data_IF_856368069294
#
_entry.id   IF_856368069294
#
_cell.length_a   1.000
_cell.length_b   1.000
_cell.length_c   1.000
_cell.angle_alpha   90.00
_cell.angle_beta   90.00
_cell.angle_gamma   90.00
#
_symmetry.space_group_name_H-M   'P 1'
#
loop_
_entity.id
_entity.type
_entity.pdbx_description
1 polymer ?
#
# COMPACT_ATOMS: atom_id res chain seq x y z
N UNK A 1 15.28 -45.07 17.80
CA UNK A 1 16.00 -43.74 16.98
C UNK A 1 14.64 -43.29 16.05
N UNK A 2 13.83 -42.17 16.69
CA UNK A 2 12.66 -41.08 16.15
C UNK A 2 13.36 -40.39 15.60
N UNK A 3 13.29 -39.72 14.41
CA UNK A 3 14.09 -38.80 14.06
C UNK A 3 12.44 -37.83 14.21
N UNK A 4 12.90 -36.95 14.43
CA UNK A 4 11.54 -35.90 15.03
C UNK A 4 11.71 -34.85 13.68
N UNK A 5 10.42 -35.02 12.95
CA UNK A 5 10.20 -34.28 11.63
C UNK A 5 9.87 -32.70 12.14
N UNK A 6 10.79 -32.03 11.95
CA UNK A 6 10.39 -30.30 12.41
C UNK A 6 9.68 -29.70 11.20
N UNK A 7 8.71 -30.12 10.49
CA UNK A 7 7.93 -29.43 9.73
C UNK A 7 8.24 -27.88 9.98
N UNK A 8 9.18 -27.08 9.18
CA UNK A 8 9.07 -25.59 8.90
C UNK A 8 7.96 -24.98 8.52
N UNK A 9 7.13 -24.72 9.67
CA UNK A 9 5.96 -23.69 9.44
C UNK A 9 6.50 -23.03 8.26
N UNK A 10 5.90 -22.89 7.65
CA UNK A 10 6.23 -21.62 6.10
C UNK A 10 5.62 -20.49 6.67
N UNK A 11 6.26 -19.43 7.11
CA UNK A 11 6.08 -18.32 7.41
C UNK A 11 4.86 -17.78 6.42
N UNK A 12 3.27 -18.28 6.38
CA UNK A 12 2.47 -17.59 5.72
C UNK A 12 2.15 -16.16 6.09
N UNK A 13 1.92 -15.09 4.85
CA UNK A 13 1.92 -13.79 5.95
C UNK A 13 0.81 -13.42 6.19
N UNK A 14 0.93 -12.72 7.19
CA UNK A 14 -0.60 -12.80 8.36
C UNK A 14 -1.70 -11.71 7.70
N UNK A 15 -2.63 -11.95 6.81
CA UNK A 15 -3.69 -11.09 6.58
C UNK A 15 -4.11 -10.46 8.41
N UNK A 16 -3.91 -8.78 8.01
CA UNK A 16 -4.55 -8.03 9.22
C UNK A 16 -5.85 -7.64 9.02
N UNK A 17 -6.47 -8.12 9.62
CA UNK A 17 -8.39 -7.52 9.09
C UNK A 17 -7.84 -6.07 10.37
N UNK A 18 -8.62 -4.93 9.60
CA UNK A 18 -9.17 -3.63 10.71
C UNK A 18 -9.55 -4.00 11.93
N UNK A 19 -9.22 -4.34 12.97
CA UNK A 19 -10.24 -4.69 14.34
C UNK A 19 -9.92 -3.55 14.83
N UNK A 20 -11.31 -2.13 15.14
CA UNK A 20 -10.82 -1.29 15.53
C UNK A 20 -11.17 -1.94 17.44
N UNK A 21 -10.91 -1.34 18.40
CA UNK A 21 -11.32 -1.66 19.92
C UNK A 21 -12.68 -1.45 20.35
N UNK A 22 -12.72 -1.91 20.98
CA UNK A 22 -14.31 -2.30 21.50
C UNK A 22 -14.62 -1.04 22.15
N UNK A 23 -16.06 -0.75 21.54
CA UNK A 23 -16.24 0.93 21.86
C UNK A 23 -16.18 2.05 21.36
N UNK A 24 -14.97 2.08 20.39
CA UNK A 24 -14.95 2.65 20.05
C UNK A 24 -15.11 3.00 18.01
N UNK A 25 -15.28 4.36 17.64
CA UNK A 25 -16.17 3.92 16.07
C UNK A 25 -15.23 3.02 14.98
N UNK A 26 -16.27 2.60 14.52
CA UNK A 26 -16.30 1.68 13.59
C UNK A 26 -15.40 2.10 12.57
N UNK A 27 -14.09 1.59 11.44
CA UNK A 27 -13.77 2.05 10.79
C UNK A 27 -12.55 3.00 10.37
N UNK A 28 -11.89 3.87 11.69
CA UNK A 28 -10.65 4.39 11.96
C UNK A 28 -10.42 4.14 13.12
N UNK A 29 -8.94 4.50 13.42
CA UNK A 29 -8.69 4.15 14.86
C UNK A 29 -7.16 5.41 14.94
N UNK A 30 -6.66 5.60 15.47
CA UNK A 30 -5.65 6.62 15.66
C UNK A 30 -4.82 6.20 17.19
N UNK A 31 -3.43 6.24 17.22
CA UNK A 31 -2.97 5.38 17.84
C UNK A 31 -1.29 5.88 18.13
N UNK A 32 -0.66 6.12 19.17
CA UNK A 32 1.11 6.38 18.79
C UNK A 32 1.34 5.15 18.62
N UNK A 33 2.79 5.46 18.13
CA UNK A 33 3.87 4.49 18.33
C UNK A 33 3.69 3.71 20.00
N UNK A 34 4.03 3.94 20.90
CA UNK A 34 4.05 3.76 22.13
C UNK A 34 2.73 2.98 22.35
N UNK A 35 1.55 3.27 22.35
CA UNK A 35 0.58 2.11 21.85
C UNK A 35 0.89 1.42 21.20
N UNK A 36 1.18 1.09 19.84
CA UNK A 36 1.46 -0.31 18.90
C UNK A 36 2.55 -1.17 20.02
N UNK A 37 3.66 -0.65 20.18
CA UNK A 37 4.45 -1.04 21.04
C UNK A 37 3.74 -2.05 22.12
N UNK A 38 3.19 -1.18 22.85
CA UNK A 38 2.39 -2.13 23.78
C UNK A 38 0.95 -2.91 23.43
N UNK A 39 0.63 -2.90 22.18
CA UNK A 39 -0.73 -4.00 21.97
C UNK A 39 -0.04 -5.25 21.14
N UNK A 40 1.38 -4.73 20.60
CA UNK A 40 1.88 -5.80 19.34
C UNK A 40 3.26 -6.00 19.67
N UNK A 41 3.67 -7.63 19.81
CA UNK A 41 5.05 -7.76 20.16
C UNK A 41 5.59 -7.60 19.45
N UNK A 42 6.85 -7.18 19.47
CA UNK A 42 7.98 -6.61 18.52
C UNK A 42 8.19 -7.61 17.16
N UNK A 43 8.63 -8.85 17.61
CA UNK A 43 8.53 -9.86 17.16
C UNK A 43 7.42 -10.09 15.62
N UNK A 44 5.87 -9.55 16.40
CA UNK A 44 5.03 -9.48 15.12
C UNK A 44 5.45 -8.52 14.09
N UNK A 45 5.71 -7.08 14.72
CA UNK A 45 5.89 -6.27 13.94
C UNK A 45 6.47 -6.61 12.81
N UNK A 46 8.07 -7.32 12.87
CA UNK A 46 8.57 -7.47 12.25
C UNK A 46 8.69 -8.53 11.25
N UNK A 47 7.15 -9.30 11.57
CA UNK A 47 6.94 -10.26 10.16
C UNK A 47 5.81 -9.35 9.63
N UNK A 48 6.06 -9.96 8.10
CA UNK A 48 5.02 -8.90 6.99
C UNK A 48 4.11 -9.28 7.49
N UNK A 49 3.31 -8.59 7.01
CA UNK A 49 2.08 -8.44 7.28
C UNK A 49 1.03 -7.83 6.08
N UNK A 50 0.03 -8.46 5.42
CA UNK A 50 -1.10 -7.82 4.72
C UNK A 50 -2.31 -7.16 4.83
N UNK A 51 -2.31 -5.80 5.64
CA UNK A 51 -3.59 -5.33 6.28
C UNK A 51 -4.64 -4.79 5.54
N UNK A 52 -5.75 -5.17 5.63
CA UNK A 52 -7.13 -4.79 4.67
C UNK A 52 -7.37 -3.13 4.62
N UNK A 53 -6.61 -2.94 5.30
CA UNK A 53 -6.68 -0.98 5.72
C UNK A 53 -6.01 -0.30 5.47
N UNK A 54 -6.13 1.21 5.47
CA UNK A 54 -5.17 2.13 5.05
C UNK A 54 -4.17 1.99 6.24
N UNK A 55 -2.85 2.66 6.27
CA UNK A 55 -2.14 2.54 7.30
C UNK A 55 -1.08 3.98 7.16
N UNK A 56 -1.39 5.32 7.66
CA UNK A 56 -0.71 6.46 7.47
C UNK A 56 0.34 6.69 9.05
N UNK A 57 1.36 6.61 8.50
CA UNK A 57 2.33 6.94 9.66
C UNK A 57 2.81 8.19 9.65
N UNK A 58 3.13 9.18 10.63
CA UNK A 58 4.29 9.92 10.66
C UNK A 58 4.97 9.97 12.07
N UNK A 59 6.17 10.19 11.67
CA UNK A 59 7.29 10.19 12.85
C UNK A 59 7.79 11.46 13.34
N UNK A 60 7.29 11.97 14.75
CA UNK A 60 8.02 12.54 15.29
C UNK A 60 9.34 13.02 15.88
N UNK A 61 9.91 12.00 16.48
CA UNK A 61 11.06 11.50 17.02
C UNK A 61 11.48 10.23 16.37
N UNK A 62 13.01 10.01 16.37
CA UNK A 62 13.86 8.78 16.07
C UNK A 62 13.80 8.94 14.40
N UNK A 63 13.86 7.13 14.04
CA UNK A 63 14.08 6.91 12.86
C UNK A 63 13.50 5.43 12.51
N UNK A 64 12.97 4.90 11.39
CA UNK A 64 12.35 4.10 11.37
C UNK A 64 12.59 3.12 10.35
N UNK A 65 13.11 2.10 9.88
CA UNK A 65 13.54 1.26 8.43
C UNK A 65 11.94 0.74 8.02
N UNK A 66 11.11 0.99 7.39
CA UNK A 66 9.74 0.34 6.93
C UNK A 66 9.98 -0.19 6.02
N UNK A 67 9.83 -1.76 5.65
CA UNK A 67 9.25 -2.06 4.25
C UNK A 67 7.74 -2.09 3.64
N UNK A 68 7.89 -2.01 2.10
CA UNK A 68 6.35 -1.74 1.44
C UNK A 68 6.64 -2.38 -0.02
N UNK A 69 5.70 -3.39 -0.12
CA UNK A 69 5.66 -4.10 -1.52
C UNK A 69 7.75 -4.37 -1.59
N UNK A 70 8.37 -5.03 -0.91
CA UNK A 70 10.16 -5.03 -0.80
C UNK A 70 10.94 -3.90 -1.31
N UNK A 71 10.15 -2.98 -1.16
CA UNK A 71 11.42 -1.41 -1.15
C UNK A 71 11.60 -1.41 0.74
N UNK A 72 12.67 -1.32 0.59
CA UNK A 72 13.13 -0.29 2.05
C UNK A 72 12.94 1.06 1.95
N UNK A 73 11.94 1.93 2.90
CA UNK A 73 12.00 2.95 3.34
C UNK A 73 12.34 3.71 4.41
N UNK A 74 13.47 4.56 4.40
CA UNK A 74 13.84 5.10 5.94
C UNK A 74 13.36 6.16 6.16
N UNK A 75 12.23 6.18 7.27
CA UNK A 75 11.62 7.65 7.93
C UNK A 75 12.25 7.66 8.98
N UNK A 76 11.89 8.93 8.80
CA UNK A 76 12.36 10.34 9.18
C UNK A 76 11.42 11.11 10.21
N UNK A 77 11.98 11.78 10.87
CA UNK A 77 10.92 13.26 11.76
C UNK A 77 10.67 13.60 10.69
N UNK A 78 8.86 14.37 10.20
CA UNK A 78 8.38 14.75 9.43
C UNK A 78 8.05 14.01 7.84
N UNK A 79 8.70 12.74 7.75
CA UNK A 79 8.34 11.80 6.89
C UNK A 79 6.47 11.08 6.92
N UNK A 80 6.18 10.80 6.02
CA UNK A 80 4.48 10.66 6.19
C UNK A 80 4.94 8.88 5.32
N UNK A 81 4.67 8.03 5.94
CA UNK A 81 4.51 6.93 4.98
C UNK A 81 2.64 6.43 5.24
N UNK A 82 2.26 6.12 3.71
CA UNK A 82 0.90 5.21 3.34
C UNK A 82 0.98 3.91 2.98
N UNK A 83 0.62 3.39 3.90
CA UNK A 83 0.46 1.81 3.45
C UNK A 83 -0.96 1.24 2.92
N UNK A 84 -1.19 1.41 1.70
CA UNK A 84 -3.08 0.79 1.33
C UNK A 84 -3.18 -0.62 1.43
N UNK A 85 -4.56 -0.74 1.59
CA UNK A 85 -4.99 -2.26 1.53
C UNK A 85 -4.56 -3.52 0.50
N UNK A 86 -3.71 -4.48 0.52
CA UNK A 86 -3.19 -5.77 -0.14
C UNK A 86 -2.11 -5.18 -0.41
N UNK A 87 -1.37 -4.10 0.03
CA UNK A 87 0.36 -3.88 0.16
C UNK A 87 0.79 -5.04 1.26
N UNK A 88 2.18 -5.01 1.31
CA UNK A 88 2.90 -5.79 2.15
C UNK A 88 3.57 -5.10 2.81
N UNK A 89 3.94 -4.83 4.35
CA UNK A 89 4.59 -4.00 4.66
C UNK A 89 5.23 -5.05 6.07
N UNK A 90 6.11 -4.20 6.22
CA UNK A 90 7.33 -5.29 7.42
C UNK A 90 7.61 -3.73 8.06
N UNK A 91 7.96 -3.75 9.58
CA UNK A 91 8.06 -2.79 10.51
C UNK A 91 9.62 -3.44 10.57
N UNK A 92 10.51 -2.33 10.44
CA UNK A 92 11.97 -2.43 11.12
C UNK A 92 12.00 -2.50 12.86
N UNK A 93 12.69 -1.89 13.61
CA UNK A 93 13.00 -2.04 15.00
C UNK A 93 11.74 -0.64 15.37
N UNK A 94 11.23 -0.37 15.72
CA UNK A 94 10.11 0.42 16.51
C UNK A 94 10.35 1.46 17.59
N UNK A 95 11.97 0.82 18.38
CA UNK A 95 11.87 0.69 19.41
C UNK A 95 12.45 2.43 19.89
N UNK A 96 12.85 3.07 19.24
CA UNK A 96 12.98 4.62 19.20
C UNK A 96 12.77 5.74 18.58
N UNK A 97 11.84 4.97 17.41
CA UNK A 97 10.50 5.59 16.81
C UNK A 97 8.98 6.28 17.71
N UNK A 98 9.18 8.04 17.57
CA UNK A 98 8.27 8.13 17.89
C UNK A 98 7.07 8.66 16.77
N UNK A 99 5.90 8.65 16.94
CA UNK A 99 5.09 9.20 15.92
C UNK A 99 3.72 8.57 16.49
N UNK A 100 2.51 8.97 15.10
CA UNK A 100 1.44 8.97 15.08
C UNK A 100 0.82 7.83 14.07
N UNK A 101 0.19 6.78 14.52
CA UNK A 101 -0.41 5.87 13.17
C UNK A 101 -2.08 6.56 13.05
N UNK A 102 -2.23 6.50 11.49
CA UNK A 102 -3.65 6.12 11.54
C UNK A 102 -4.49 5.49 10.85
N UNK A 103 -5.13 4.18 10.95
CA UNK A 103 -5.71 2.95 10.45
C UNK A 103 -7.21 3.68 9.73
N UNK A 104 -7.55 3.46 9.09
CA UNK A 104 -8.95 3.56 8.71
C UNK A 104 -9.19 2.31 6.83
N UNK A 105 -10.59 2.20 7.24
CA UNK A 105 -11.59 1.36 6.33
C UNK A 105 -11.34 1.88 4.96
N UNK A 106 -11.18 1.91 3.66
CA UNK A 106 -11.72 2.13 2.56
C UNK A 106 -13.24 2.94 2.92
N UNK A 107 -14.10 1.95 3.40
CA UNK A 107 -15.50 2.44 3.19
C UNK A 107 -15.87 3.69 4.53
N UNK A 108 -14.67 3.80 5.16
CA UNK A 108 -14.90 4.79 5.42
C UNK A 108 -15.69 6.28 5.81
N UNK A 109 -14.36 6.65 4.32
CA UNK A 109 -13.97 7.60 3.75
C UNK A 109 -15.77 7.74 2.59
N UNK A 110 -16.24 8.87 2.59
CA UNK A 110 -16.93 9.29 1.30
C UNK A 110 -16.26 8.88 0.09
N UNK A 111 -17.18 8.85 -0.84
CA UNK A 111 -16.76 7.96 -2.44
C UNK A 111 -15.78 9.08 -2.79
N UNK A 112 -16.63 10.37 -2.76
CA UNK A 112 -16.49 11.81 -3.97
C UNK A 112 -14.54 12.22 -2.59
N UNK A 113 -14.59 11.77 -1.73
CA UNK A 113 -13.19 12.16 -0.76
C UNK A 113 -12.36 10.43 -1.67
N UNK A 114 -12.88 9.73 -1.48
CA UNK A 114 -11.72 8.55 -1.92
C UNK A 114 -11.72 8.38 -3.42
N UNK A 115 -12.41 9.55 -3.99
CA UNK A 115 -11.84 9.37 -5.70
C UNK A 115 -10.91 10.37 -5.67
N UNK A 116 -11.22 11.52 -5.40
CA UNK A 116 -10.29 12.37 -4.80
C UNK A 116 -9.04 12.97 -4.55
N UNK A 117 -9.02 11.91 -3.30
CA UNK A 117 -7.67 11.43 -2.65
C UNK A 117 -6.85 10.65 -3.43
N UNK A 118 -7.35 10.00 -4.68
CA UNK A 118 -7.05 8.41 -4.98
C UNK A 118 -6.54 7.75 -4.13
N UNK A 119 -7.59 7.27 -2.94
CA UNK A 119 -6.65 6.55 -2.15
C UNK A 119 -5.90 5.08 -2.59
N UNK A 120 -6.89 4.56 -3.70
CA UNK A 120 -6.64 3.16 -4.12
C UNK A 120 -5.36 3.05 -5.20
N UNK A 121 -4.63 4.18 -5.39
CA UNK A 121 -3.94 4.30 -6.37
C UNK A 121 -2.69 3.65 -5.73
N UNK A 122 -2.34 2.17 -6.45
CA UNK A 122 -1.67 1.56 -6.06
C UNK A 122 -0.46 2.25 -6.15
N UNK A 123 0.03 3.23 -7.10
CA UNK A 123 1.26 3.67 -8.04
C UNK A 123 1.73 4.81 -6.95
N UNK A 124 0.97 5.30 -6.16
CA UNK A 124 0.89 6.49 -5.49
C UNK A 124 2.36 6.40 -4.49
N UNK A 125 2.95 7.53 -4.30
CA UNK A 125 4.13 7.78 -3.21
C UNK A 125 3.56 6.68 -1.83
N UNK A 126 4.48 5.52 -1.79
CA UNK A 126 4.48 5.16 -0.45
C UNK A 126 4.98 6.27 1.05
N UNK A 127 6.10 7.05 0.41
CA UNK A 127 6.69 8.11 1.12
C UNK A 127 6.66 9.16 0.58
N UNK A 128 5.95 10.50 1.76
CA UNK A 128 6.41 11.65 1.64
C UNK A 128 6.74 12.59 2.71
N UNK A 129 7.39 13.68 2.09
CA UNK A 129 7.99 14.60 2.96
C UNK A 129 7.68 15.69 2.66
N UNK A 130 6.61 15.90 3.52
CA UNK A 130 5.82 17.70 3.37
C UNK A 130 6.92 18.33 4.03
N UNK A 131 6.97 19.95 3.34
CA UNK A 131 7.98 21.01 3.91
C UNK A 131 6.96 22.02 3.96
N UNK A 132 7.18 23.10 5.36
CA UNK A 132 6.65 23.96 5.34
C UNK A 132 5.42 24.11 6.02
N UNK A 133 4.86 24.57 5.00
CA UNK A 133 2.97 24.99 5.53
C UNK A 133 2.25 23.64 5.41
N UNK A 134 2.84 22.89 4.38
CA UNK A 134 2.44 21.99 4.15
C UNK A 134 2.37 21.00 5.09
N UNK A 135 3.63 20.73 5.85
CA UNK A 135 3.98 19.76 7.44
C UNK A 135 3.22 20.34 8.54
N UNK A 136 3.40 22.07 8.71
CA UNK A 136 2.26 22.25 9.65
C UNK A 136 0.78 22.05 9.40
N UNK A 137 0.08 21.80 8.45
CA UNK A 137 -1.05 21.47 8.36
C UNK A 137 -1.69 20.09 8.33
N UNK A 138 -0.61 19.17 7.85
CA UNK A 138 -0.81 18.04 8.21
C UNK A 138 -0.16 17.56 9.21
N UNK A 139 0.28 18.15 10.25
CA UNK A 139 0.34 17.83 11.46
C UNK A 139 -1.09 18.19 12.48
N UNK A 140 -1.23 19.47 12.19
CA UNK A 140 -2.48 19.84 12.82
C UNK A 140 -3.94 19.12 12.66
N UNK A 141 -4.03 18.47 11.04
CA UNK A 141 -4.95 17.75 10.70
C UNK A 141 -5.18 16.22 11.62
N UNK A 142 -3.63 15.83 11.62
CA UNK A 142 -3.51 14.58 12.03
C UNK A 142 -3.98 14.73 13.63
N UNK A 143 -3.03 15.84 14.22
CA UNK A 143 -3.50 16.26 16.13
C UNK A 143 -4.92 16.24 15.68
N UNK A 144 -5.72 16.99 15.04
CA UNK A 144 -7.09 17.06 15.46
C UNK A 144 -8.20 16.35 15.53
N UNK A 145 -7.47 14.96 14.37
CA UNK A 145 -8.40 13.82 13.77
C UNK A 145 -7.91 13.15 14.93
N UNK A 146 -6.46 12.63 15.92
CA UNK A 146 -6.50 11.72 16.92
C UNK A 146 -7.07 12.58 18.19
N UNK A 147 -7.35 13.81 18.52
CA UNK A 147 -7.82 14.67 19.78
C UNK A 147 -9.56 13.88 19.74
N UNK A 148 -10.31 14.04 18.55
CA UNK A 148 -11.39 13.72 18.24
C UNK A 148 -11.59 12.29 18.22
N UNK A 149 -10.90 11.62 18.31
CA UNK A 149 -10.89 10.05 18.68
C UNK A 149 -10.81 9.48 19.79
N UNK A 150 -9.86 10.29 20.39
CA UNK A 150 -10.07 10.11 22.21
C UNK A 150 -11.46 11.02 22.63
N UNK A 151 -11.97 11.82 22.04
CA UNK A 151 -12.87 12.68 22.84
C UNK A 151 -14.19 11.89 22.85
N UNK A 152 -14.69 10.36 23.12
CA UNK A 152 -15.54 9.65 22.78
C UNK A 152 -16.57 10.08 23.78
N UNK A 153 -17.71 10.19 23.83
CA UNK A 153 -19.25 10.80 24.91
C UNK A 153 -19.19 11.74 24.60
N UNK A 154 -18.52 13.07 24.03
CA UNK A 154 -18.45 14.24 24.19
C UNK A 154 -19.89 14.75 22.82
N UNK A 155 -19.70 14.09 22.24
CA UNK A 155 -21.02 14.19 21.41
C UNK A 155 -21.88 12.91 21.14
N UNK A 156 -22.93 12.99 20.38
CA UNK A 156 -23.66 12.02 20.03
C UNK A 156 -22.91 10.71 18.74
N UNK A 157 -23.21 9.79 18.39
CA UNK A 157 -22.25 8.39 18.57
C UNK A 157 -22.46 8.82 16.56
N UNK A 158 -23.16 9.24 15.97
CA UNK A 158 -23.27 9.55 14.33
C UNK A 158 -22.90 11.12 14.29
N UNK A 159 -22.95 12.06 14.96
CA UNK A 159 -21.94 13.38 14.91
C UNK A 159 -20.64 13.13 14.66
N UNK A 160 -19.85 12.31 15.98
CA UNK A 160 -18.68 12.01 16.37
C UNK A 160 -17.92 10.69 15.25
N UNK A 161 -18.79 10.06 14.27
CA UNK A 161 -18.30 9.14 13.41
C UNK A 161 -18.54 10.45 12.45
N UNK A 162 -19.39 11.40 11.94
CA UNK A 162 -19.58 12.14 10.91
C UNK A 162 -18.11 13.36 11.05
N UNK A 163 -17.89 13.70 11.95
CA UNK A 163 -16.80 14.57 12.23
C UNK A 163 -15.27 14.21 12.18
N UNK A 164 -15.02 12.54 12.84
CA UNK A 164 -13.71 11.89 12.50
C UNK A 164 -13.87 11.50 11.06
N UNK A 165 -14.74 11.34 10.34
CA UNK A 165 -14.60 10.75 8.93
C UNK A 165 -14.36 12.13 8.11
N UNK A 166 -14.80 13.54 8.04
CA UNK A 166 -14.40 14.84 7.44
C UNK A 166 -12.95 15.10 8.19
N UNK A 167 -12.55 15.08 9.44
CA UNK A 167 -11.20 15.19 9.33
C UNK A 167 -10.38 14.49 8.76
N UNK A 168 -10.29 13.07 9.03
CA UNK A 168 -10.07 12.12 7.89
C UNK A 168 -9.98 12.80 6.49
N UNK A 169 -10.98 12.95 5.78
CA UNK A 169 -11.00 13.32 4.85
C UNK A 169 -9.84 14.93 4.50
N UNK A 170 -9.97 15.79 5.29
CA UNK A 170 -9.07 16.49 5.48
C UNK A 170 -7.45 15.98 5.10
N UNK A 171 -7.19 15.42 6.11
CA UNK A 171 -5.85 14.68 6.00
C UNK A 171 -5.50 14.12 4.77
N UNK A 172 -6.09 12.97 3.98
CA UNK A 172 -6.04 12.16 3.21
C UNK A 172 -6.08 12.86 1.94
N UNK A 173 -6.57 13.87 1.76
CA UNK A 173 -6.73 15.59 0.59
C UNK A 173 -5.16 15.84 0.50
N UNK A 174 -4.89 16.46 1.17
CA UNK A 174 -3.67 16.71 1.72
C UNK A 174 -2.93 16.02 1.48
N UNK A 175 -2.71 14.77 2.01
CA UNK A 175 -1.28 13.53 1.89
C UNK A 175 -0.82 13.26 0.24
N UNK A 176 -2.50 13.29 -0.31
CA UNK A 176 -2.59 12.74 -1.70
C UNK A 176 -2.15 13.98 -2.68
N UNK A 177 -2.40 15.16 -2.52
CA UNK A 177 -2.15 16.80 -2.88
C UNK A 177 -0.36 16.99 -3.17
N UNK A 178 0.13 16.65 -1.80
CA UNK A 178 1.62 16.71 -1.48
C UNK A 178 2.82 15.69 -2.42
N UNK A 179 2.23 15.38 -3.50
CA UNK A 179 2.76 14.13 -4.12
C UNK A 179 3.17 15.15 -5.70
N UNK A 180 2.78 16.05 -5.75
CA UNK A 180 3.16 17.33 -7.03
C UNK A 180 4.50 18.09 -6.62
N UNK A 181 5.52 17.85 -7.70
CA UNK A 181 6.72 17.70 -7.42
C UNK A 181 6.78 19.89 -7.06
N UNK A 182 7.17 20.17 -6.64
CA UNK A 182 7.86 21.60 -6.38
C UNK A 182 8.04 22.44 -7.02
N UNK A 183 8.40 21.96 -8.32
CA UNK A 183 9.03 22.82 -9.99
C UNK A 183 7.61 23.01 -10.81
N UNK A 184 6.59 23.39 -10.25
CA UNK A 184 5.33 23.67 -11.18
C UNK A 184 3.85 23.18 -10.52
N UNK A 185 2.96 23.33 -10.83
CA UNK A 185 1.86 22.31 -11.07
C UNK A 185 2.18 21.33 -11.90
N UNK A 186 2.21 20.03 -11.65
CA UNK A 186 2.04 18.55 -12.31
C UNK A 186 1.00 18.71 -12.91
N UNK A 187 1.10 18.84 -14.30
CA UNK A 187 -0.10 18.59 -15.41
C UNK A 187 -0.91 17.45 -14.88
N UNK A 188 -2.31 18.16 -14.54
CA UNK A 188 -3.06 17.03 -13.79
C UNK A 188 -3.24 16.09 -14.74
N UNK A 189 -3.10 14.34 -14.24
CA UNK A 189 -2.45 13.31 -15.15
C UNK A 189 -3.72 13.02 -16.11
N UNK A 190 -3.51 13.08 -16.95
CA UNK A 190 -4.17 13.44 -18.62
C UNK A 190 -6.11 12.01 -18.67
N UNK A 191 -6.39 12.07 -18.46
CA UNK A 191 -7.61 11.34 -17.97
C UNK A 191 -7.87 10.28 -18.70
N UNK A 192 -7.11 10.08 -19.76
CA UNK A 192 -6.74 8.89 -20.46
C UNK A 192 -5.58 8.21 -19.58
N UNK A 193 -4.85 8.22 -19.24
CA UNK A 193 -3.99 7.91 -18.35
C UNK A 193 -4.51 7.73 -16.87
N UNK A 194 -5.25 8.23 -16.14
CA UNK A 194 -6.42 7.53 -14.91
C UNK A 194 -7.41 6.65 -15.42
N UNK A 195 -7.94 6.92 -16.55
CA UNK A 195 -8.88 5.81 -16.85
C UNK A 195 -7.61 4.09 -17.68
N UNK A 196 -6.86 4.61 -18.00
CA UNK A 196 -5.87 3.13 -18.71
C UNK A 196 -5.27 2.94 -17.37
N UNK A 197 -4.73 3.64 -16.10
CA UNK A 197 -4.60 2.86 -15.15
C UNK A 197 -5.32 2.19 -14.18
N UNK A 198 -6.35 2.93 -13.42
CA UNK A 198 -7.69 1.59 -13.62
C UNK A 198 -8.41 0.94 -13.89
N UNK A 199 -8.42 0.64 -15.36
CA UNK A 199 -8.54 -0.69 -16.31
C UNK A 199 -7.73 -1.50 -15.90
N UNK A 200 -5.80 -1.46 -15.79
CA UNK A 200 -5.25 -1.95 -15.61
C UNK A 200 -5.15 -2.90 -13.72
N UNK A 201 -5.42 -2.33 -12.81
CA UNK A 201 -6.26 -2.68 -11.91
C UNK A 201 -6.78 -3.52 -11.97
N UNK A 202 -7.82 -3.33 -12.26
CA UNK A 202 -9.49 -4.07 -12.85
C UNK A 202 -8.96 -5.75 -13.73
N UNK A 203 -7.81 -5.72 -14.56
CA UNK A 203 -7.76 -6.38 -15.38
C UNK A 203 -7.06 -7.09 -15.69
N UNK A 204 -5.67 -6.45 -15.08
CA UNK A 204 -3.90 -7.28 -15.15
C UNK A 204 -4.38 -8.88 -15.05
N UNK A 205 -4.89 -9.56 -14.33
CA UNK A 205 -4.97 -11.09 -14.34
C UNK A 205 -5.69 -11.43 -15.68
N UNK A 206 -6.23 -10.68 -16.49
CA UNK A 206 -6.67 -11.07 -17.44
C UNK A 206 -6.14 -11.15 -18.79
N UNK A 207 -5.72 -9.87 -18.92
CA UNK A 207 -4.35 -9.13 -20.38
C UNK A 207 -3.32 -8.41 -19.56
N UNK A 208 -2.16 -8.61 -20.76
CA UNK A 208 -1.27 -8.26 -20.86
C UNK A 208 -0.90 -7.33 -22.38
N UNK A 209 -1.78 -7.55 -22.53
CA UNK A 209 -1.38 -6.60 -24.31
C UNK A 209 -2.20 -5.37 -24.11
N UNK A 210 -1.46 -4.21 -24.22
CA UNK A 210 -1.98 -3.08 -24.10
C UNK A 210 -3.12 -2.30 -25.19
N UNK A 211 -3.02 -3.45 -26.36
CA UNK A 211 -3.99 -3.63 -27.43
C UNK A 211 -5.67 -3.95 -26.62
N UNK A 212 -5.56 -4.09 -25.96
CA UNK A 212 -6.85 -5.19 -25.47
C UNK A 212 -7.05 -3.73 -24.20
N UNK A 213 -6.67 -3.08 -23.68
CA UNK A 213 -6.69 -1.82 -23.16
C UNK A 213 -7.27 -0.72 -24.13
N UNK A 214 -6.58 -0.62 -24.95
CA UNK A 214 -6.89 0.02 -26.01
C UNK A 214 -8.31 0.40 -26.55
N UNK A 215 -8.71 -1.02 -26.74
CA UNK A 215 -10.01 -1.59 -27.03
C UNK A 215 -11.41 -1.32 -25.61
N UNK A 216 -10.80 -1.89 -24.96
CA UNK A 216 -11.46 -1.91 -23.49
C UNK A 216 -12.31 -0.21 -23.43
N UNK A 217 -10.75 0.84 -23.62
CA UNK A 217 -11.22 1.99 -23.18
C UNK A 217 -11.55 3.17 -24.60
N UNK A 218 -11.24 2.42 -25.88
CA UNK A 218 -11.45 3.41 -27.03
C UNK A 218 -10.80 4.06 -27.33
N UNK A 219 -9.45 4.15 -26.62
CA UNK A 219 -8.25 4.48 -26.97
C UNK A 219 -7.26 3.89 -28.22
N UNK A 220 -6.83 5.06 -29.23
CA UNK A 220 -5.67 3.95 -29.81
C UNK A 220 -4.28 3.57 -28.98
N UNK A 221 -3.65 2.14 -28.95
CA UNK A 221 -2.13 1.74 -28.04
C UNK A 221 -1.13 3.30 -28.39
N UNK A 222 -1.41 3.78 -29.32
CA UNK A 222 -0.21 5.05 -29.21
C UNK A 222 -0.77 6.33 -28.51
N UNK A 223 -2.05 6.58 -27.85
CA UNK A 223 -2.82 6.87 -27.00
C UNK A 223 -2.50 7.09 -25.89
N UNK A 224 -2.51 5.87 -25.65
CA UNK A 224 -2.17 4.87 -24.34
C UNK A 224 -0.67 5.17 -23.80
N UNK A 225 -0.09 4.93 -24.74
CA UNK A 225 1.35 4.77 -24.64
C UNK A 225 2.17 6.31 -24.47
N UNK A 226 1.35 7.58 -24.98
CA UNK A 226 1.70 8.92 -24.95
C UNK A 226 1.49 9.46 -23.42
N UNK A 227 0.48 9.22 -22.60
CA UNK A 227 -0.53 9.59 -21.72
C UNK A 227 0.66 8.62 -20.81
N UNK A 228 1.02 7.57 -21.33
CA UNK A 228 1.31 7.07 -19.76
C UNK A 228 2.98 7.36 -19.46
N UNK A 229 3.50 7.60 -20.57
CA UNK A 229 4.80 7.78 -20.87
C UNK A 229 4.84 9.47 -19.51
N UNK A 230 4.01 10.28 -20.38
CA UNK A 230 4.02 11.48 -20.06
C UNK A 230 3.59 11.89 -18.20
N UNK A 231 2.79 10.77 -17.29
CA UNK A 231 2.48 10.41 -16.12
C UNK A 231 3.22 9.81 -15.47
N UNK A 232 3.58 8.47 -15.87
CA UNK A 232 4.47 7.51 -14.99
C UNK A 232 5.76 7.51 -15.33
N UNK A 233 6.62 7.87 -16.54
CA UNK A 233 7.51 7.96 -17.11
C UNK A 233 7.90 6.61 -17.95
N UNK A 234 7.01 6.01 -18.06
CA UNK A 234 7.28 4.40 -18.61
C UNK A 234 6.74 4.53 -19.76
N UNK A 235 6.82 2.85 -20.60
CA UNK A 235 5.69 2.91 -21.65
C UNK A 235 4.84 2.35 -20.84
N UNK A 236 3.52 1.94 -21.74
CA UNK A 236 2.32 1.38 -21.23
C UNK A 236 2.37 0.15 -21.33
N UNK A 237 3.41 -0.53 -21.54
CA UNK A 237 3.87 -1.91 -21.71
C UNK A 237 4.37 -2.32 -20.41
N UNK A 238 5.58 -1.25 -20.16
CA UNK A 238 6.03 -1.17 -19.21
C UNK A 238 5.20 -1.22 -17.91
N UNK A 239 4.05 -0.12 -17.93
CA UNK A 239 3.42 0.01 -16.43
C UNK A 239 2.62 -1.13 -16.59
N UNK A 240 1.97 -1.51 -17.23
CA UNK A 240 0.97 -3.46 -17.19
C UNK A 240 1.94 -4.42 -16.51
N UNK A 241 3.08 -4.50 -17.05
CA UNK A 241 4.14 -5.80 -16.80
C UNK A 241 4.53 -5.25 -15.18
N UNK A 242 4.88 -4.10 -15.01
CA UNK A 242 5.22 -3.62 -13.25
C UNK A 242 4.12 -4.34 -12.58
N UNK A 243 2.45 -3.99 -12.93
CA UNK A 243 1.37 -4.66 -12.06
C UNK A 243 1.02 -5.98 -11.74
N UNK A 244 1.87 -6.90 -13.19
CA UNK A 244 1.70 -8.16 -13.04
C UNK A 244 2.75 -8.70 -12.33
N UNK A 245 3.76 -8.23 -11.99
CA UNK A 245 5.24 -8.72 -11.53
C UNK A 245 5.15 -8.13 -10.11
N UNK A 246 4.30 -6.96 -9.70
CA UNK A 246 4.37 -6.75 -8.56
C UNK A 246 3.60 -8.14 -7.49
N UNK A 247 2.32 -8.26 -8.03
CA UNK A 247 1.25 -9.25 -7.82
C UNK A 247 2.04 -10.46 -7.41
N UNK A 248 2.80 -11.04 -8.76
CA UNK A 248 2.97 -12.20 -8.87
C UNK A 248 4.40 -12.03 -7.45
N UNK A 249 5.27 -11.28 -7.68
CA UNK A 249 6.17 -11.31 -5.95
C UNK A 249 5.47 -11.45 -4.82
N UNK A 250 4.11 -10.80 -4.88
CA UNK A 250 2.88 -11.10 -3.55
C UNK A 250 2.88 -12.11 -3.21
N UNK A 251 2.20 -12.81 -4.21
CA UNK A 251 2.01 -14.26 -4.40
C UNK A 251 2.54 -14.64 -4.05
N UNK A 252 3.93 -14.84 -4.58
CA UNK A 252 5.31 -16.40 -4.07
C UNK A 252 5.64 -16.00 -2.93
N UNK A 253 6.30 -14.65 -2.43
CA UNK A 253 6.53 -14.27 -1.18
C UNK A 253 5.77 -14.85 -0.39
N UNK A 254 4.13 -14.71 0.07
CA UNK A 254 3.27 -14.68 0.60
C UNK A 254 1.79 -15.42 0.93
N UNK A 255 2.22 -16.74 -0.46
CA UNK A 255 1.11 -17.24 -0.27
C UNK A 255 1.69 -19.32 -0.39
N UNK A 256 1.38 -20.11 0.33
CA UNK A 256 2.11 -21.24 0.05
C UNK A 256 1.66 -22.09 -1.33
N UNK A 257 1.12 -20.94 -2.34
CA UNK A 257 0.67 -21.72 -3.58
C UNK A 257 1.68 -21.60 -4.72
N UNK A 258 1.83 -22.92 -5.31
CA UNK A 258 3.01 -23.07 -6.15
C UNK A 258 2.69 -22.22 -7.26
N UNK A 259 4.22 -22.07 -8.18
CA UNK A 259 4.42 -21.67 -9.01
C UNK A 259 3.25 -21.29 -10.19
N UNK A 260 3.06 -22.81 -10.23
CA UNK A 260 1.90 -23.05 -11.33
C UNK A 260 -0.12 -22.19 -11.36
N UNK A 261 -0.12 -22.09 -9.84
CA UNK A 261 -0.92 -21.94 -9.40
C UNK A 261 -1.01 -20.24 -9.18
N UNK A 262 0.37 -19.97 -8.81
CA UNK A 262 0.44 -18.62 -9.08
C UNK A 262 -0.28 -18.05 -10.92
N UNK A 263 0.82 -18.49 -11.83
CA UNK A 263 0.17 -18.64 -12.98
C UNK A 263 -0.52 -18.62 -13.33
N UNK A 264 -1.93 -19.33 -13.02
CA UNK A 264 -3.05 -19.33 -13.37
C UNK A 264 -4.05 -18.25 -12.88
N UNK A 265 -3.25 -17.79 -11.57
CA UNK A 265 -4.04 -16.52 -10.77
C UNK A 265 -3.89 -15.19 -11.63
N UNK A 266 -2.63 -15.29 -12.11
CA UNK A 266 -2.30 -14.00 -12.98
C UNK A 266 -2.39 -14.42 -14.91
N UNK A 267 -3.37 -15.39 -14.67
CA UNK A 267 -3.98 -15.49 -16.42
C UNK A 267 -2.85 -15.53 -16.92
N UNK A 268 -1.92 -16.99 -16.89
CA UNK A 268 -0.81 -17.43 -17.93
C UNK A 268 -1.11 -19.01 -17.95
N UNK A 269 -0.74 -18.96 -19.73
CA UNK A 269 -2.01 -20.20 -20.51
C UNK A 269 -1.24 -21.33 -19.43
N UNK A 270 0.01 -21.26 -19.17
CA UNK A 270 0.49 -22.39 -18.41
C UNK A 270 2.32 -21.68 -17.36
N UNK A 271 2.64 -22.50 -16.50
CA UNK A 271 3.57 -22.12 -15.80
C UNK A 271 5.10 -21.67 -16.31
N UNK A 272 4.97 -22.44 -17.16
CA UNK A 272 6.72 -21.98 -18.40
C UNK A 272 6.46 -20.50 -18.82
N UNK A 273 5.43 -20.29 -19.39
CA UNK A 273 5.14 -18.75 -19.51
C UNK A 273 5.33 -18.09 -18.61
N UNK A 274 5.10 -18.29 -17.10
CA UNK A 274 5.04 -17.20 -16.03
C UNK A 274 6.00 -17.23 -15.79
N UNK A 275 6.94 -18.42 -15.67
CA UNK A 275 8.35 -18.58 -15.05
C UNK A 275 9.19 -17.52 -15.96
N UNK A 276 9.16 -17.53 -17.45
CA UNK A 276 9.99 -16.85 -18.37
C UNK A 276 9.81 -15.46 -18.41
N UNK A 277 8.42 -15.12 -18.25
CA UNK A 277 7.97 -13.42 -17.58
C UNK A 277 8.58 -13.04 -16.80
N UNK A 278 8.37 -13.86 -15.84
CA UNK A 278 9.07 -13.66 -14.43
C UNK A 278 10.13 -13.48 -14.44
N UNK A 279 11.37 -14.18 -14.57
CA UNK A 279 13.05 -14.19 -15.20
C UNK A 279 13.07 -13.30 -15.16
N UNK A 280 12.25 -13.03 -17.00
CA UNK A 280 13.11 -11.81 -17.78
C UNK A 280 12.93 -10.49 -16.71
N UNK A 281 11.81 -10.20 -16.22
CA UNK A 281 11.55 -8.72 -15.57
C UNK A 281 12.41 -9.02 -14.07
N UNK A 282 12.44 -9.88 -13.43
CA UNK A 282 12.75 -9.80 -11.64
C UNK A 282 14.81 -10.12 -11.88
N UNK A 283 14.99 -10.98 -13.19
CA UNK A 283 16.51 -11.54 -13.23
C UNK A 283 16.55 -12.78 -12.23
N UNK A 284 15.53 -13.58 -11.90
CA UNK A 284 15.84 -14.24 -10.99
C UNK A 284 14.18 -15.65 -11.21
N UNK A 285 14.17 -17.07 -11.25
CA UNK A 285 12.73 -17.49 -11.15
C UNK A 285 12.34 -17.38 -9.95
N UNK A 286 10.85 -17.82 -10.39
CA UNK A 286 9.93 -17.91 -9.18
C UNK A 286 10.21 -18.57 -7.99
N UNK A 287 10.75 -19.50 -8.36
CA UNK A 287 11.11 -20.17 -6.99
C UNK A 287 12.79 -19.86 -6.24
N UNK A 288 13.52 -19.55 -7.13
CA UNK A 288 14.62 -18.51 -6.58
C UNK A 288 14.12 -17.46 -5.64
N UNK A 289 13.42 -16.96 -6.42
CA UNK A 289 12.55 -15.55 -5.56
C UNK A 289 12.16 -15.59 -4.22
N UNK A 290 11.28 -16.34 -4.52
CA UNK A 290 10.81 -17.29 -3.21
C UNK A 290 10.96 -17.93 -2.25
N UNK A 291 12.60 -18.80 -2.42
CA UNK A 291 13.58 -18.79 -1.47
C UNK A 291 14.23 -17.60 -0.89
N UNK A 292 14.60 -16.73 -1.78
CA UNK A 292 15.75 -15.50 -0.96
C UNK A 292 14.72 -15.14 -0.18
N UNK A 293 13.07 -14.37 -0.69
CA UNK A 293 12.22 -13.86 0.31
C UNK A 293 12.49 -13.97 1.43
N UNK A 294 11.68 -15.50 1.94
CA UNK A 294 11.87 -16.71 2.51
C UNK A 294 12.89 -16.79 3.75
N UNK A 295 14.01 -17.20 3.09
CA UNK A 295 15.33 -17.06 3.41
C UNK A 295 15.76 -16.10 4.45
N UNK A 296 15.63 -14.80 3.51
CA UNK A 296 15.84 -13.51 4.24
C UNK A 296 15.13 -13.60 5.73
N UNK A 297 14.47 -13.83 5.39
CA UNK A 297 13.32 -14.02 7.19
C UNK A 297 13.41 -14.55 8.33
N UNK A 298 14.40 -15.23 7.96
CA UNK A 298 15.36 -16.30 8.53
C UNK A 298 16.79 -15.44 9.35
N UNK A 299 17.15 -14.81 9.08
CA UNK A 299 18.27 -14.31 9.84
C UNK A 299 18.13 -12.86 10.02
#
# INVERSE_FOLDING_TARGET
MMAKNRQSAAREIREVPFAAPAGTPAGVETMSLADLRGRVPGERLARPQRPDFHHLLTLTAGGLAHTVDFTAHALRPGSWLWVRPGQVQQWGDVTGAEGTLVLFRQDFLDPATATAARVDDAHAPVVSTPVADDARALDLAAEHLSREFHALGQLPLDVHVAALRHLLAVLVLRLAHLTVPADGPAPEPDETYLRFRDAVEQHFTRTRRVEDYAQLLGYSPRTLARATLGAAGVSAKEFVDRRVVLEAKRLLAHSDQTAARVAAQLGFANPSQFSKYFQHRVGQSPIDFREVVRGRAEK
#
